data_IF_138022058613
#
_entry.id   IF_138022058613
#
_cell.length_a   1.000
_cell.length_b   1.000
_cell.length_c   1.000
_cell.angle_alpha   90.00
_cell.angle_beta   90.00
_cell.angle_gamma   90.00
#
_symmetry.space_group_name_H-M   'P 1'
#
loop_
_entity.id
_entity.type
_entity.pdbx_description
1 polymer ?
#
# COMPACT_ATOMS: atom_id res chain seq x y z
N UNK A 1 -17.00 -5.92 4.00
CA UNK A 1 -15.62 -5.23 3.50
C UNK A 1 -15.02 -3.79 4.12
N UNK A 2 -13.82 -3.89 4.49
CA UNK A 2 -13.09 -3.03 4.89
C UNK A 2 -12.93 -1.31 4.44
N UNK A 3 -14.16 -0.70 4.93
CA UNK A 3 -13.81 0.74 4.26
C UNK A 3 -12.71 1.48 4.53
N UNK A 4 -11.99 1.89 3.14
CA UNK A 4 -10.74 2.74 3.14
C UNK A 4 -9.86 2.15 3.23
N UNK A 5 -9.50 0.52 3.03
CA UNK A 5 -8.84 0.18 2.61
C UNK A 5 -8.89 -0.67 1.33
N UNK A 6 -7.38 -0.24 0.28
CA UNK A 6 -7.49 -1.12 -0.94
C UNK A 6 -6.44 -2.07 -0.64
N UNK A 7 -6.54 -3.11 -1.74
CA UNK A 7 -5.07 -3.85 -1.98
C UNK A 7 -4.74 -3.59 -3.34
N UNK A 8 -3.27 -3.46 -3.33
CA UNK A 8 -2.61 -3.33 -4.40
C UNK A 8 -2.05 -4.95 -4.62
N UNK A 9 -2.03 -5.29 -5.63
CA UNK A 9 -1.47 -6.95 -6.55
C UNK A 9 -0.31 -6.45 -7.74
N UNK A 10 0.72 -7.03 -7.32
CA UNK A 10 1.78 -6.60 -8.87
C UNK A 10 2.14 -7.94 -9.14
N UNK A 11 1.34 -8.03 -10.21
CA UNK A 11 1.53 -9.53 -11.02
C UNK A 11 2.70 -9.57 -11.85
N UNK A 12 3.19 -8.54 -12.14
CA UNK A 12 4.97 -8.65 -12.34
C UNK A 12 5.40 -8.05 -12.33
N UNK A 13 6.60 -7.87 -11.96
CA UNK A 13 7.87 -7.13 -11.83
C UNK A 13 9.56 -8.04 -12.70
N UNK A 14 9.73 -7.06 -13.50
CA UNK A 14 10.97 -7.54 -14.40
C UNK A 14 12.15 -8.15 -13.22
N UNK A 15 12.53 -7.54 -12.33
CA UNK A 15 13.66 -7.94 -11.73
C UNK A 15 13.56 -7.52 -10.22
N UNK A 16 12.06 -8.52 -9.83
CA UNK A 16 12.23 -8.17 -8.31
C UNK A 16 10.60 -9.14 -7.67
N UNK A 17 10.42 -9.54 -6.76
CA UNK A 17 9.34 -9.93 -5.79
C UNK A 17 7.76 -9.31 -6.80
N UNK A 18 7.07 -10.38 -6.64
CA UNK A 18 5.56 -10.35 -7.05
C UNK A 18 4.86 -10.32 -5.40
N UNK A 19 3.68 -9.34 -5.30
CA UNK A 19 3.10 -9.42 -4.10
C UNK A 19 1.70 -8.87 -3.98
N UNK A 20 1.11 -9.26 -3.15
CA UNK A 20 -0.18 -8.18 -2.55
C UNK A 20 0.35 -7.10 -1.43
N UNK A 21 0.23 -5.47 -1.32
CA UNK A 21 0.00 -4.86 0.22
C UNK A 21 -0.95 -4.34 0.01
N UNK A 22 -1.40 -3.84 0.71
CA UNK A 22 -3.02 -3.21 1.56
C UNK A 22 -2.43 -1.51 1.46
N UNK A 23 -2.89 -0.46 1.31
CA UNK A 23 -2.93 0.91 0.94
C UNK A 23 -4.33 1.25 1.54
N UNK A 24 -3.78 2.61 2.62
CA UNK A 24 -5.51 3.56 2.58
C UNK A 24 -6.38 3.85 1.37
N UNK A 25 -7.45 4.23 0.82
CA UNK A 25 -7.82 4.61 0.11
C UNK A 25 -8.84 5.61 0.46
N UNK A 26 -9.04 7.10 0.10
CA UNK A 26 -9.57 8.22 0.63
C UNK A 26 -10.62 8.23 -0.34
N UNK A 27 -11.99 7.77 -0.42
CA UNK A 27 -12.61 7.62 -1.71
C UNK A 27 -13.12 9.04 -2.22
N UNK A 28 -13.47 9.78 -1.09
CA UNK A 28 -13.53 11.36 -0.93
C UNK A 28 -12.40 12.07 -2.23
N UNK A 29 -11.31 11.86 -2.05
CA UNK A 29 -10.37 12.20 -3.38
C UNK A 29 -9.71 11.55 -4.19
N UNK A 30 -10.46 10.18 -4.41
CA UNK A 30 -10.45 8.88 -5.17
C UNK A 30 -8.55 8.73 -5.31
N UNK A 31 -8.04 8.97 -3.96
CA UNK A 31 -6.46 8.74 -3.53
C UNK A 31 -5.85 7.64 -2.77
N UNK A 32 -5.04 6.90 -3.17
CA UNK A 32 -3.77 6.08 -2.53
C UNK A 32 -3.28 6.79 -1.52
N UNK A 33 -2.89 6.56 -0.21
CA UNK A 33 -2.02 6.71 0.55
C UNK A 33 -1.27 5.17 1.25
N UNK A 34 -0.26 5.55 1.59
CA UNK A 34 0.32 4.78 2.94
C UNK A 34 -0.01 3.92 4.10
N UNK A 35 -0.45 2.88 3.65
CA UNK A 35 -0.88 1.86 5.33
C UNK A 35 -0.30 2.65 6.27
N UNK A 36 1.00 2.50 5.86
CA UNK A 36 2.40 2.39 6.96
C UNK A 36 2.40 3.87 7.58
N UNK A 37 1.92 3.70 8.85
CA UNK A 37 2.55 4.88 9.91
C UNK A 37 4.36 5.12 9.03
N UNK A 38 4.33 6.19 8.79
CA UNK A 38 5.77 6.67 9.15
C UNK A 38 6.80 5.63 9.90
N UNK A 39 6.68 4.86 10.43
CA UNK A 39 8.00 4.24 11.22
C UNK A 39 9.42 4.89 10.73
N UNK A 40 8.73 6.08 11.62
CA UNK A 40 10.63 6.77 11.75
C UNK A 40 11.93 5.55 11.79
N UNK A 41 12.58 6.16 10.95
CA UNK A 41 14.17 5.78 10.85
C UNK A 41 14.07 5.15 12.29
N UNK A 42 14.13 3.30 12.09
CA UNK A 42 15.16 3.00 12.93
C UNK A 42 16.38 2.69 12.07
N UNK A 43 17.29 3.87 12.53
CA UNK A 43 18.73 3.21 12.22
C UNK A 43 19.09 2.60 13.08
N UNK A 44 19.41 1.13 12.72
CA UNK A 44 20.25 -0.16 13.64
C UNK A 44 21.55 -0.24 12.07
#
# INVERSE_FOLDING_TARGET
PDKGLAEIIIGKQRSGPTGSFKLKFFGEYTRFDNLSHDSIGSFE
#
